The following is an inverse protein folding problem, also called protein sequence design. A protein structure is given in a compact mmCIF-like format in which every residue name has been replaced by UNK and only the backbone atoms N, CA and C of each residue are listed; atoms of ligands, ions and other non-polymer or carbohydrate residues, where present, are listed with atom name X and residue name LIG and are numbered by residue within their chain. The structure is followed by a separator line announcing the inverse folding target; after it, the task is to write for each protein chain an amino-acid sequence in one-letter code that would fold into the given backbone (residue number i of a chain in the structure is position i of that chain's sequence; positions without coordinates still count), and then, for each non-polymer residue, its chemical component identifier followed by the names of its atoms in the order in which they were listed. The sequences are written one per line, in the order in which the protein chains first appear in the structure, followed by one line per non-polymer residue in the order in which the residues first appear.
data_IF_771122489080
#
_entry.id   IF_771122489080
#
_cell.length_a   1.000
_cell.length_b   1.000
_cell.length_c   1.000
_cell.angle_alpha   90.00
_cell.angle_beta   90.00
_cell.angle_gamma   90.00
#
_symmetry.space_group_name_H-M   'P 1'
#
loop_
_entity.id
_entity.type
_entity.pdbx_description
1 polymer ?
#
# COMPACT_ATOMS: atom_id res chain seq x y z
N UNK A 1 -9.37 0.71 17.90
CA UNK A 1 -9.23 -0.12 16.89
C UNK A 1 -10.43 -0.77 16.31
N UNK A 2 -10.79 -2.22 16.76
CA UNK A 2 -12.29 -2.87 16.55
C UNK A 2 -13.14 -2.05 17.33
N UNK A 3 -13.08 -1.37 18.28
CA UNK A 3 -14.18 -0.16 18.75
C UNK A 3 -14.55 0.60 17.62
N UNK A 4 -13.75 1.20 16.93
CA UNK A 4 -14.04 2.34 15.95
C UNK A 4 -14.60 1.91 14.94
N UNK A 5 -14.31 0.42 14.02
CA UNK A 5 -15.18 -0.28 12.83
C UNK A 5 -16.13 -0.86 13.47
N UNK A 6 -16.35 -1.84 14.83
CA UNK A 6 -17.71 -1.60 15.05
C UNK A 6 -18.49 -1.08 15.85
N UNK A 7 -18.35 -0.19 16.31
CA UNK A 7 -19.35 1.04 16.05
C UNK A 7 -19.90 1.71 14.96
N UNK A 8 -19.08 1.79 13.76
CA UNK A 8 -19.72 1.53 12.21
C UNK A 8 -20.38 0.57 12.15
N UNK A 9 -19.98 -1.11 12.00
CA UNK A 9 -20.05 -1.99 11.66
C UNK A 9 -21.74 -2.15 12.23
N UNK A 10 -22.10 -2.45 13.56
CA UNK A 10 -22.71 -2.50 13.89
C UNK A 10 -24.54 -1.55 13.97
N UNK A 11 -24.11 -0.32 13.32
CA UNK A 11 -25.39 0.32 13.23
C UNK A 11 -25.58 -0.05 11.60
N UNK A 12 -24.71 -0.30 10.97
CA UNK A 12 -24.57 -0.43 9.39
C UNK A 12 -24.95 -1.86 8.92
N UNK A 13 -24.85 -3.34 9.65
CA UNK A 13 -25.62 -4.12 9.83
C UNK A 13 -26.87 -4.29 9.66
N UNK A 14 -27.54 -3.80 10.84
CA UNK A 14 -28.68 -3.70 11.49
C UNK A 14 -29.53 -2.59 10.34
N UNK A 15 -28.76 -1.62 9.72
CA UNK A 15 -29.53 -0.88 8.38
C UNK A 15 -29.60 -2.14 7.59
N UNK A 16 -29.11 -2.45 7.31
CA UNK A 16 -28.75 -3.46 5.62
C UNK A 16 -29.45 -4.64 5.99
N UNK A 17 -29.84 -4.59 7.64
CA UNK A 17 -30.71 -6.19 7.40
C UNK A 17 -32.21 -5.47 7.79
N UNK A 18 -32.37 -4.13 7.68
CA UNK A 18 -33.69 -3.72 6.88
C UNK A 18 -33.68 -3.31 5.52
N UNK A 19 -32.28 -3.31 4.94
CA UNK A 19 -32.50 -3.13 3.57
C UNK A 19 -32.59 -1.79 3.35
N UNK A 20 -32.25 -1.09 4.30
CA UNK A 20 -31.28 0.49 4.17
C UNK A 20 -29.98 0.74 3.85
N UNK A 21 -29.57 1.58 2.94
CA UNK A 21 -28.65 1.55 2.54
C UNK A 21 -27.71 2.90 2.91
N UNK A 22 -26.82 3.45 2.82
CA UNK A 22 -26.32 4.69 2.88
C UNK A 22 -25.34 4.77 1.59
N UNK A 23 -25.57 5.63 0.74
CA UNK A 23 -24.48 6.33 -0.34
C UNK A 23 -23.13 6.97 0.50
N UNK A 24 -22.18 6.73 0.01
CA UNK A 24 -20.69 7.32 0.01
C UNK A 24 -20.67 7.45 -1.34
N UNK A 25 -20.63 9.54 -1.43
CA UNK A 25 -20.50 10.19 -2.10
C UNK A 25 -18.59 10.01 -3.34
N UNK A 26 -17.55 8.99 -1.62
CA UNK A 26 -16.57 9.06 -2.50
C UNK A 26 -16.28 7.93 -3.02
N UNK A 27 -16.56 6.66 -2.99
CA UNK A 27 -16.93 5.51 -3.36
C UNK A 27 -15.75 5.17 -4.62
N UNK A 28 -16.15 5.79 -5.50
CA UNK A 28 -14.72 5.98 -6.97
C UNK A 28 -13.83 6.47 -6.86
N UNK A 29 -13.35 7.25 -5.55
CA UNK A 29 -12.25 7.94 -5.19
C UNK A 29 -11.58 7.42 -4.46
N UNK A 30 -12.40 5.97 -3.56
CA UNK A 30 -11.64 5.22 -2.37
C UNK A 30 -11.39 4.50 -3.50
N UNK A 31 -12.04 3.31 -4.17
CA UNK A 31 -11.65 2.17 -5.05
C UNK A 31 -10.26 2.70 -5.95
N UNK A 32 -10.27 4.01 -6.05
CA UNK A 32 -9.21 4.66 -6.70
C UNK A 32 -7.98 4.33 -6.32
N UNK A 33 -8.08 5.19 -4.96
CA UNK A 33 -7.10 5.15 -3.98
C UNK A 33 -6.45 5.03 -2.95
N UNK A 34 -7.65 3.74 -2.24
CA UNK A 34 -7.39 3.11 -1.47
C UNK A 34 -7.34 1.51 -1.70
N UNK A 35 -7.10 1.30 -2.92
CA UNK A 35 -7.56 0.12 -3.30
C UNK A 35 -7.45 -1.35 -2.85
N UNK A 36 -6.16 -1.25 -2.55
CA UNK A 36 -5.66 -2.29 -1.08
C UNK A 36 -6.30 -2.42 -0.48
N UNK A 37 -7.00 -1.54 0.58
CA UNK A 37 -8.04 -1.60 1.68
C UNK A 37 -9.35 -2.15 1.13
N UNK A 38 -9.45 -1.80 0.11
CA UNK A 38 -10.99 -1.67 -0.46
C UNK A 38 -11.24 -3.40 -0.64
N UNK A 39 -10.03 -4.07 -1.32
CA UNK A 39 -10.12 -5.35 -1.31
C UNK A 39 -9.99 -6.06 -0.51
N UNK A 40 -9.44 -5.48 1.04
CA UNK A 40 -9.53 -6.04 2.34
C UNK A 40 -10.92 -5.77 2.68
N UNK A 41 -11.45 -4.56 2.63
CA UNK A 41 -13.08 -4.81 2.57
C UNK A 41 -13.75 -5.43 2.29
N UNK A 42 -14.06 -5.98 0.82
CA UNK A 42 -14.89 -7.08 -0.22
C UNK A 42 -14.29 -8.33 0.05
N UNK A 43 -12.86 -8.47 1.03
CA UNK A 43 -12.89 -9.76 1.54
C UNK A 43 -13.29 -10.06 2.79
N UNK A 44 -13.85 -9.01 3.46
CA UNK A 44 -14.41 -9.05 4.71
C UNK A 44 -16.07 -9.23 4.62
N UNK A 45 -16.30 -8.65 3.41
CA UNK A 45 -17.95 -8.14 2.88
C UNK A 45 -18.22 -9.66 2.84
N UNK A 46 -17.12 -10.51 2.09
CA UNK A 46 -17.71 -11.92 1.46
C UNK A 46 -17.74 -12.75 2.89
N UNK A 47 -17.19 -12.59 4.36
CA UNK A 47 -17.02 -13.37 5.55
C UNK A 47 -18.72 -13.02 5.70
N UNK A 48 -19.09 -11.50 6.06
CA UNK A 48 -19.93 -10.94 6.25
C UNK A 48 -21.20 -11.55 5.99
N UNK A 49 -20.85 -12.00 4.67
CA UNK A 49 -22.24 -12.23 3.77
C UNK A 49 -22.17 -13.99 4.16
N UNK A 50 -21.65 -14.25 3.75
CA UNK A 50 -21.34 -15.96 4.44
C UNK A 50 -21.96 -16.26 5.41
N UNK A 51 -21.80 -15.75 6.90
CA UNK A 51 -21.95 -15.61 8.48
C UNK A 51 -23.58 -15.13 8.70
N UNK A 52 -23.69 -14.10 8.13
CA UNK A 52 -25.01 -13.09 8.56
C UNK A 52 -26.26 -13.18 7.26
N UNK A 53 -25.90 -13.72 6.46
CA UNK A 53 -26.64 -13.12 4.79
C UNK A 53 -27.16 -11.71 4.52
N UNK A 54 -25.53 -11.20 4.97
CA UNK A 54 -25.88 -9.69 4.68
C UNK A 54 -25.20 -9.28 3.78
N UNK A 55 -25.72 -8.55 2.85
CA UNK A 55 -24.91 -8.04 1.25
C UNK A 55 -24.37 -6.73 1.99
N UNK A 56 -23.18 -6.55 1.53
CA UNK A 56 -22.54 -4.75 1.54
C UNK A 56 -22.67 -4.58 0.00
N UNK A 57 -22.93 -3.50 0.20
CA UNK A 57 -23.03 -2.95 -1.20
C UNK A 57 -21.69 -2.22 -1.61
N UNK A 58 -21.04 -1.39 -2.76
CA UNK A 58 -20.08 -0.48 -2.94
C UNK A 58 -19.91 0.53 -1.46
N UNK A 59 -20.67 1.01 -1.44
CA UNK A 59 -20.74 2.52 -0.58
C UNK A 59 -20.20 1.82 1.06
N UNK A 60 -20.67 1.12 1.49
CA UNK A 60 -21.03 0.41 2.96
C UNK A 60 -19.07 -0.38 2.79
N UNK A 61 -18.57 -0.69 1.61
CA UNK A 61 -17.37 -1.28 1.39
C UNK A 61 -16.39 -0.31 1.59
N UNK A 62 -16.62 0.83 1.03
CA UNK A 62 -16.01 2.06 0.74
C UNK A 62 -15.96 2.76 1.90
N UNK A 63 -16.49 2.55 2.97
CA UNK A 63 -16.56 2.75 4.09
C UNK A 63 -15.60 2.04 5.29
N UNK A 64 -15.92 0.70 4.99
CA UNK A 64 -14.64 -0.03 6.05
C UNK A 64 -13.62 0.23 5.40
N UNK A 65 -13.31 0.73 4.00
CA UNK A 65 -12.28 0.52 3.57
C UNK A 65 -11.18 1.58 4.00
N UNK A 66 -12.18 2.52 4.10
CA UNK A 66 -11.41 3.64 4.74
C UNK A 66 -11.14 3.65 6.60
N UNK A 67 -11.61 3.15 7.08
CA UNK A 67 -11.46 2.79 8.68
C UNK A 67 -10.22 1.59 8.26
N UNK A 68 -10.10 0.51 7.60
CA UNK A 68 -8.74 -0.58 7.46
C UNK A 68 -7.85 0.14 6.49
N UNK A 69 -7.87 1.74 5.85
CA UNK A 69 -6.75 2.30 5.34
C UNK A 69 -6.65 3.49 6.40
N UNK A 70 -6.98 4.03 7.89
CA UNK A 70 -6.65 4.59 9.10
C UNK A 70 -6.20 3.62 9.99
N UNK A 71 -6.14 2.29 9.61
CA UNK A 71 -5.69 1.50 10.58
C UNK A 71 -4.21 0.77 10.26
N UNK A 72 -4.11 0.68 8.57
CA UNK A 72 -2.81 0.44 8.16
C UNK A 72 -2.14 1.34 8.16
N UNK A 73 -2.07 2.84 8.03
CA UNK A 73 -1.26 3.78 8.56
C UNK A 73 -1.12 4.27 10.07
N UNK A 74 -1.56 3.44 10.65
CA UNK A 74 -1.12 3.40 12.31
C UNK A 74 -0.50 2.41 13.19
N UNK A 75 -0.61 1.53 11.98
CA UNK A 75 0.51 -0.10 11.90
C UNK A 75 1.56 -0.09 11.52
N UNK A 76 1.76 1.37 10.81
CA UNK A 76 3.13 1.21 9.71
C UNK A 76 4.64 0.89 11.00
N UNK A 77 5.15 0.56 10.78
CA UNK A 77 6.41 0.04 11.50
C UNK A 77 7.11 1.52 11.72
N UNK A 78 7.41 2.55 12.57
CA UNK A 78 8.24 3.93 12.40
C UNK A 78 9.99 3.55 12.68
N UNK A 79 10.44 4.05 11.29
CA UNK A 79 11.63 3.67 11.34
C UNK A 79 12.21 4.49 12.26
N UNK A 80 13.15 4.08 12.50
CA UNK A 80 13.93 4.71 13.48
C UNK A 80 15.31 5.68 13.13
N UNK A 81 15.77 6.57 13.80
CA UNK A 81 16.58 8.09 12.59
C UNK A 81 17.67 8.40 13.12
N UNK A 82 19.45 8.08 13.24
CA UNK A 82 19.97 8.89 13.03
C UNK A 82 20.12 10.04 11.93
N UNK A 83 19.97 11.11 12.74
CA UNK A 83 20.43 12.47 11.70
C UNK A 83 22.31 12.76 11.73
N UNK A 84 22.78 12.94 10.72
CA UNK A 84 23.81 13.15 10.79
C UNK A 84 24.12 14.47 10.01
N UNK A 85 24.70 15.52 10.96
CA UNK A 85 24.78 16.94 10.06
C UNK A 85 26.25 17.70 10.30
N UNK A 86 26.87 18.20 9.45
CA UNK A 86 28.15 18.91 9.65
C UNK A 86 27.81 20.23 9.46
N UNK A 87 26.84 20.79 8.99
CA UNK A 87 26.51 22.69 8.68
C UNK A 87 26.13 23.05 10.13
N UNK A 88 26.32 22.72 10.93
CA UNK A 88 25.92 23.53 12.51
C UNK A 88 24.42 23.35 12.82
N UNK A 89 24.27 23.64 14.48
CA UNK A 89 22.80 23.38 14.73
C UNK A 89 21.54 23.56 14.17
N UNK A 90 21.56 25.02 13.54
CA UNK A 90 20.52 25.66 13.03
C UNK A 90 20.18 25.17 11.92
N UNK A 91 21.22 24.51 11.11
CA UNK A 91 20.99 23.87 9.90
C UNK A 91 19.95 22.27 9.93
N UNK A 92 21.04 21.75 10.73
CA UNK A 92 20.45 20.15 11.68
C UNK A 92 18.99 20.83 11.78
N UNK A 93 18.62 21.52 12.97
CA UNK A 93 17.22 21.85 13.40
C UNK A 93 16.03 21.67 12.20
N UNK A 94 16.50 22.55 11.45
CA UNK A 94 15.55 22.87 10.12
C UNK A 94 15.25 21.72 9.24
N UNK A 95 16.42 20.95 8.93
CA UNK A 95 16.17 19.34 8.31
C UNK A 95 15.18 18.51 8.99
N UNK A 96 15.51 18.51 10.75
CA UNK A 96 14.88 17.80 11.46
C UNK A 96 13.35 18.22 11.37
N UNK A 97 13.47 19.27 11.52
CA UNK A 97 12.05 19.67 11.37
C UNK A 97 10.93 19.58 9.89
N UNK A 98 11.79 19.05 9.27
CA UNK A 98 11.37 19.13 7.80
C UNK A 98 10.81 17.84 8.16
N UNK A 99 12.01 16.89 7.82
CA UNK A 99 11.62 15.76 8.12
C UNK A 99 10.62 15.21 8.86
N UNK A 100 10.34 15.71 10.31
CA UNK A 100 9.58 15.78 11.27
C UNK A 100 7.79 16.02 10.88
N UNK A 101 7.91 16.74 10.06
CA UNK A 101 6.55 17.38 9.10
C UNK A 101 5.90 16.84 8.04
N UNK A 102 6.84 16.24 7.32
CA UNK A 102 6.63 15.29 6.05
C UNK A 102 7.09 13.78 6.31
N UNK A 103 7.26 13.11 7.43
CA UNK A 103 7.43 11.95 7.69
C UNK A 103 6.46 11.35 9.20
N UNK A 104 6.11 12.43 9.65
CA UNK A 104 5.56 12.68 11.18
C UNK A 104 5.27 10.74 11.76
N UNK A 105 4.11 10.04 11.04
CA UNK A 105 3.62 8.86 10.93
C UNK A 105 4.68 7.35 10.71
N UNK A 106 6.04 8.50 9.79
CA UNK A 106 6.59 6.99 9.05
C UNK A 106 7.87 7.33 9.80
N UNK A 107 8.63 8.00 10.40
CA UNK A 107 9.82 8.07 10.73
C UNK A 107 10.08 8.85 12.63
N UNK A 108 11.10 8.30 13.30
CA UNK A 108 11.43 9.01 14.74
C UNK A 108 12.72 9.04 14.55
N UNK A 109 13.15 10.31 14.40
CA UNK A 109 14.50 10.98 14.78
C UNK A 109 14.88 10.73 16.17
N UNK A 110 15.95 9.49 16.30
CA UNK A 110 16.22 9.06 18.03
C UNK A 110 17.37 10.12 18.51
N UNK A 111 17.96 10.69 17.35
CA UNK A 111 19.28 11.91 17.90
C UNK A 111 19.73 12.49 16.87
N UNK A 112 20.29 13.41 16.95
CA UNK A 112 20.70 14.78 16.10
C UNK A 112 22.38 14.67 16.53
N UNK A 113 23.11 14.20 15.61
CA UNK A 113 24.66 13.93 15.86
C UNK A 113 25.71 14.75 14.50
N UNK A 114 26.73 15.10 15.06
CA UNK A 114 28.01 14.94 14.40
C UNK A 114 28.65 13.65 13.88
N UNK A 115 29.55 13.78 12.91
CA UNK A 115 29.99 12.75 11.80
C UNK A 115 31.32 12.23 12.64
N UNK A 116 31.75 13.02 13.68
CA UNK A 116 32.32 12.30 14.81
C UNK A 116 31.55 11.59 15.68
N UNK A 117 30.57 11.90 16.08
CA UNK A 117 29.81 11.08 17.29
C UNK A 117 29.11 10.01 16.74
N UNK A 118 29.23 9.57 15.39
CA UNK A 118 28.03 8.59 14.93
C UNK A 118 29.37 7.30 14.92
N UNK A 119 30.55 7.72 14.53
CA UNK A 119 31.33 6.96 14.47
C UNK A 119 32.00 6.01 15.76
N UNK A 120 31.74 7.25 16.49
CA UNK A 120 32.33 6.56 18.22
C UNK A 120 31.37 5.45 18.53
N UNK A 121 30.28 5.79 18.26
CA UNK A 121 28.58 4.91 18.97
C UNK A 121 28.35 3.92 18.20
N UNK A 122 27.81 3.16 18.76
CA UNK A 122 27.38 1.77 17.83
C UNK A 122 25.60 2.49 17.40
N UNK A 123 25.41 1.96 16.22
CA UNK A 123 24.52 2.66 15.31
C UNK A 123 23.44 1.73 15.34
N UNK A 124 22.56 1.71 16.50
CA UNK A 124 21.17 0.93 16.64
C UNK A 124 20.00 1.39 15.62
N UNK A 125 19.91 2.40 15.08
CA UNK A 125 18.80 2.89 14.25
C UNK A 125 19.22 1.65 12.64
N UNK A 126 17.54 2.19 12.55
CA UNK A 126 17.25 1.60 10.91
C UNK A 126 17.55 2.22 9.83
N UNK A 127 17.54 3.46 9.88
CA UNK A 127 18.51 4.19 8.60
C UNK A 127 19.19 5.56 9.60
N UNK A 128 20.35 5.79 8.73
CA UNK A 128 21.54 7.44 8.42
C UNK A 128 20.48 7.81 7.76
N UNK A 129 20.16 9.09 8.25
CA UNK A 129 20.26 10.50 6.81
C UNK A 129 21.41 11.34 7.43
N UNK A 130 22.40 12.01 6.20
CA UNK A 130 23.01 12.05 6.60
C UNK A 130 23.16 13.82 5.71
N UNK A 131 24.00 14.92 5.66
CA UNK A 131 23.87 15.85 4.44
C UNK A 131 25.04 15.47 4.11
N UNK A 132 26.30 14.81 4.56
CA UNK A 132 27.46 14.80 3.36
C UNK A 132 27.45 13.18 3.51
N UNK A 133 28.50 12.44 2.06
CA UNK A 133 29.23 11.39 2.69
C UNK A 133 29.84 10.58 3.41
N UNK A 134 29.46 9.75 4.08
CA UNK A 134 29.96 8.86 5.32
C UNK A 134 30.19 7.28 5.05
N UNK A 135 30.78 6.39 5.62
CA UNK A 135 30.92 5.50 5.82
C UNK A 135 31.11 4.60 6.71
N UNK A 136 29.50 4.34 7.17
CA UNK A 136 29.29 3.28 7.70
C UNK A 136 28.93 2.00 7.86
N UNK A 137 29.84 1.22 8.30
CA UNK A 137 29.07 -0.14 8.45
C UNK A 137 28.25 -0.79 8.72
N UNK A 138 27.01 -1.40 7.98
CA UNK A 138 26.16 -2.23 8.62
C UNK A 138 24.89 -1.49 8.76
N UNK A 139 24.92 -0.37 8.53
CA UNK A 139 23.50 0.24 8.80
C UNK A 139 23.23 1.07 7.00
N UNK A 140 21.97 1.10 6.56
CA UNK A 140 21.51 2.10 5.63
C UNK A 140 21.90 3.56 6.02
N UNK A 141 22.23 3.80 4.57
CA UNK A 141 22.58 5.40 4.72
C UNK A 141 22.37 5.98 3.60
N UNK A 142 21.58 7.47 3.58
CA UNK A 142 20.99 8.22 2.51
C UNK A 142 21.57 9.52 2.88
N UNK A 143 21.98 9.76 1.34
CA UNK A 143 22.84 11.48 1.40
C UNK A 143 22.14 12.36 1.11
N UNK A 144 21.27 13.78 1.89
CA UNK A 144 20.05 14.47 1.52
C UNK A 144 20.40 16.01 1.81
N UNK A 145 20.21 16.49 0.99
CA UNK A 145 20.45 18.28 0.97
C UNK A 145 19.91 18.54 2.43
N UNK A 146 20.20 19.75 3.13
CA UNK A 146 19.81 20.47 4.22
C UNK A 146 18.53 20.62 4.46
N UNK A 147 18.08 21.20 3.00
CA UNK A 147 16.74 21.65 2.50
C UNK A 147 15.96 20.81 2.51
N UNK A 148 16.25 19.39 2.25
CA UNK A 148 15.29 18.07 2.00
C UNK A 148 14.10 18.71 0.93
N UNK A 149 15.39 18.14 -0.09
CA UNK A 149 14.39 18.98 -1.43
C UNK A 149 13.96 17.72 -2.29
N UNK A 150 13.10 17.79 -3.33
CA UNK A 150 12.35 16.29 -3.51
C UNK A 150 13.40 14.83 -3.78
N UNK A 151 14.32 15.33 -4.39
CA UNK A 151 15.08 14.23 -4.09
C UNK A 151 15.63 13.40 -3.13
N UNK A 152 15.86 13.86 -2.04
CA UNK A 152 15.98 13.41 -0.67
C UNK A 152 14.37 12.94 -0.25
N UNK A 153 13.36 13.69 -0.69
CA UNK A 153 11.60 13.07 0.08
C UNK A 153 12.15 11.83 -1.03
N UNK A 154 12.25 11.80 -2.10
CA UNK A 154 12.25 10.35 -2.92
C UNK A 154 13.31 9.14 -2.57
N UNK A 155 14.38 9.78 -1.84
CA UNK A 155 15.40 8.53 -1.21
C UNK A 155 14.87 8.02 -0.01
N UNK A 156 14.34 8.81 0.79
CA UNK A 156 13.52 8.55 2.29
C UNK A 156 12.53 7.79 1.74
N UNK A 157 11.07 8.03 1.13
CA UNK A 157 10.25 7.44 0.51
C UNK A 157 11.04 5.79 0.41
N UNK A 158 11.52 5.57 -0.91
CA UNK A 158 11.96 4.41 -1.16
C UNK A 158 12.68 3.57 0.37
N UNK A 159 13.26 4.30 1.16
CA UNK A 159 13.58 3.44 2.43
C UNK A 159 12.68 2.88 3.22
N UNK A 160 11.68 4.09 3.22
CA UNK A 160 10.52 3.53 4.22
C UNK A 160 9.84 2.64 3.70
N UNK A 161 9.51 2.51 2.25
CA UNK A 161 9.04 1.39 1.23
C UNK A 161 9.22 -0.05 1.43
N UNK A 162 10.77 0.11 1.37
CA UNK A 162 11.69 -1.64 1.80
C UNK A 162 11.59 -1.22 3.38
N UNK A 163 11.24 -0.71 3.76
CA UNK A 163 11.37 -1.01 5.88
C UNK A 163 9.77 -1.97 5.90
N UNK A 164 8.96 -1.35 5.28
CA UNK A 164 7.29 -1.46 5.85
C UNK A 164 7.07 -2.81 4.95
N UNK A 165 7.42 -2.97 3.87
CA UNK A 165 7.25 -4.46 3.02
C UNK A 165 8.22 -5.79 3.34
N UNK A 166 8.80 -5.27 4.15
CA UNK A 166 9.97 -6.44 4.51
C UNK A 166 10.83 -6.57 2.85
N UNK A 167 11.61 -7.48 2.89
CA UNK A 167 12.39 -7.94 1.30
C UNK A 167 11.52 -8.13 0.91
N UNK A 168 10.35 -7.59 0.20
CA UNK A 168 9.46 -8.01 -0.88
C UNK A 168 10.55 -8.63 -2.08
N UNK A 169 11.26 -9.45 -2.08
CA UNK A 169 12.07 -10.14 -3.32
C UNK A 169 11.73 -9.68 -4.63
N UNK A 170 11.43 -9.02 -5.75
CA UNK A 170 11.53 -8.72 -6.59
C UNK A 170 11.60 -10.38 -7.32
N UNK A 171 12.37 -11.09 -7.03
CA UNK A 171 12.33 -12.80 -7.30
C UNK A 171 11.20 -13.25 -6.73
N UNK A 172 10.35 -12.94 -5.75
CA UNK A 172 9.31 -13.67 -5.63
C UNK A 172 8.01 -13.23 -6.40
N UNK A 173 7.75 -12.00 -6.86
CA UNK A 173 6.83 -11.91 -8.20
C UNK A 173 7.22 -12.70 -9.56
N UNK A 174 8.48 -12.61 -9.50
CA UNK A 174 8.78 -13.83 -10.51
C UNK A 174 8.68 -14.91 -10.89
N UNK A 175 8.73 -15.50 -9.43
CA UNK A 175 8.48 -16.70 -9.24
C UNK A 175 7.01 -17.42 -9.10
N UNK A 176 6.14 -16.36 -9.31
CA UNK A 176 4.53 -16.41 -9.11
C UNK A 176 4.29 -16.50 -10.51
N UNK A 177 5.29 -15.93 -11.71
CA UNK A 177 5.10 -16.16 -13.11
C UNK A 177 5.54 -17.36 -13.98
N UNK A 178 4.58 -18.20 -14.27
CA UNK A 178 4.74 -19.35 -15.04
C UNK A 178 4.71 -18.84 -16.58
N UNK A 179 6.23 -18.72 -17.41
CA UNK A 179 6.53 -18.60 -18.80
C UNK A 179 5.18 -19.45 -19.78
N UNK A 180 4.78 -20.36 -19.53
CA UNK A 180 3.66 -21.52 -20.16
C UNK A 180 2.88 -20.11 -20.40
N UNK A 181 2.14 -19.35 -19.44
CA UNK A 181 1.11 -18.39 -19.47
C UNK A 181 1.46 -17.35 -19.80
N UNK A 182 2.55 -17.08 -20.45
CA UNK A 182 3.24 -15.31 -21.07
C UNK A 182 3.13 -15.68 -22.55
N UNK A 183 2.05 -14.86 -23.17
CA UNK A 183 1.76 -15.09 -24.63
C UNK A 183 1.96 -13.44 -24.99
N UNK A 184 3.16 -13.44 -25.54
CA UNK A 184 3.62 -12.32 -27.00
C UNK A 184 2.81 -12.56 -27.77
N UNK A 185 2.36 -11.21 -28.25
CA UNK A 185 1.48 -11.15 -29.56
C UNK A 185 1.36 -9.98 -30.26
N UNK A 186 1.67 -9.93 -31.43
CA UNK A 186 2.44 -8.82 -32.82
C UNK A 186 0.89 -8.23 -33.37
N UNK A 187 -0.05 -9.09 -33.07
CA UNK A 187 -1.99 -8.75 -33.57
C UNK A 187 -2.69 -7.91 -32.84
N UNK A 188 -3.43 -7.20 -33.73
CA UNK A 188 -4.66 -6.55 -32.98
C UNK A 188 -5.27 -7.52 -32.23
N UNK A 189 -6.00 -7.51 -31.48
CA UNK A 189 -6.62 -8.58 -30.53
C UNK A 189 -7.45 -8.60 -29.28
N UNK A 190 -8.83 -8.64 -29.61
CA UNK A 190 -10.08 -8.28 -28.72
C UNK A 190 -9.37 -8.07 -27.27
N UNK A 191 -10.27 -7.42 -26.13
CA UNK A 191 -9.89 -7.91 -24.70
C UNK A 191 -10.61 -9.39 -24.33
N UNK A 192 -11.92 -9.24 -25.09
CA UNK A 192 -12.25 -10.49 -24.56
C UNK A 192 -11.73 -12.14 -25.06
N UNK A 193 -11.31 -11.98 -26.16
CA UNK A 193 -10.14 -12.56 -27.32
C UNK A 193 -8.93 -12.90 -26.10
N UNK A 194 -8.42 -12.25 -25.57
CA UNK A 194 -7.82 -12.16 -24.87
C UNK A 194 -7.44 -13.09 -23.70
N UNK A 195 -8.59 -12.90 -22.59
CA UNK A 195 -9.51 -13.20 -21.80
C UNK A 195 -9.74 -14.63 -21.99
N UNK A 196 -10.17 -15.42 -23.14
CA UNK A 196 -10.30 -16.37 -22.95
C UNK A 196 -9.68 -17.24 -23.29
N UNK A 197 -8.37 -17.11 -24.18
CA UNK A 197 -7.16 -17.29 -24.72
C UNK A 197 -6.31 -18.00 -23.30
N UNK A 198 -6.22 -16.98 -22.32
CA UNK A 198 -5.70 -17.21 -21.08
C UNK A 198 -6.28 -18.35 -20.04
N UNK A 199 -7.74 -17.61 -19.72
CA UNK A 199 -8.45 -18.51 -19.42
C UNK A 199 -8.50 -20.25 -19.62
N UNK A 200 -8.83 -20.40 -21.38
CA UNK A 200 -8.50 -21.34 -21.63
C UNK A 200 -7.47 -22.59 -21.30
N UNK A 201 -5.64 -22.04 -21.71
CA UNK A 201 -4.99 -22.33 -21.26
C UNK A 201 -5.00 -23.06 -19.80
N UNK A 202 -5.37 -21.92 -18.65
CA UNK A 202 -5.16 -22.50 -17.61
C UNK A 202 -6.39 -23.41 -17.16
N UNK A 203 -7.40 -23.72 -17.96
CA UNK A 203 -8.45 -24.10 -18.02
C UNK A 203 -8.11 -26.16 -18.59
N UNK A 204 -7.32 -26.36 -19.25
CA UNK A 204 -6.64 -26.86 -19.63
C UNK A 204 -5.94 -27.99 -19.04
N UNK A 205 -4.29 -26.97 -18.28
CA UNK A 205 -3.88 -27.49 -17.35
C UNK A 205 -3.90 -27.83 -15.92
N UNK A 206 -5.49 -27.17 -15.65
CA UNK A 206 -6.66 -27.77 -14.26
C UNK A 206 -6.42 -26.34 -13.39
N UNK A 207 -5.78 -25.52 -13.55
CA UNK A 207 -6.03 -24.63 -12.97
C UNK A 207 -6.96 -23.78 -12.37
N UNK A 208 -8.21 -23.40 -13.15
CA UNK A 208 -9.73 -22.83 -13.22
C UNK A 208 -10.51 -23.70 -12.97
N UNK A 209 -11.72 -23.82 -12.56
CA UNK A 209 -13.49 -23.80 -12.85
C UNK A 209 -13.58 -23.73 -14.10
N UNK A 210 -14.39 -24.62 -15.06
CA UNK A 210 -15.35 -24.40 -16.03
C UNK A 210 -16.26 -22.99 -15.83
N UNK A 211 -16.03 -22.02 -16.36
CA UNK A 211 -16.88 -21.01 -16.56
C UNK A 211 -16.17 -19.46 -16.28
N UNK A 212 -14.70 -20.06 -15.85
CA UNK A 212 -14.15 -18.63 -15.71
C UNK A 212 -13.93 -17.51 -16.45
N UNK A 213 -13.73 -18.06 -17.62
CA UNK A 213 -14.01 -17.34 -18.41
C UNK A 213 -14.67 -16.08 -18.76
N UNK A 214 -16.00 -16.69 -18.98
CA UNK A 214 -17.66 -15.87 -18.91
C UNK A 214 -17.68 -14.83 -17.76
N UNK A 215 -17.19 -15.28 -16.16
CA UNK A 215 -17.23 -14.58 -15.51
C UNK A 215 -16.06 -13.37 -15.20
N UNK A 216 -15.01 -13.53 -15.95
CA UNK A 216 -14.09 -12.58 -16.10
C UNK A 216 -13.85 -11.56 -17.02
N UNK A 217 -15.27 -11.94 -18.15
CA UNK A 217 -16.21 -11.12 -19.21
C UNK A 217 -16.79 -10.65 -19.03
N UNK A 218 -17.40 -11.03 -18.19
CA UNK A 218 -18.77 -10.07 -17.23
C UNK A 218 -18.39 -8.66 -16.21
N UNK A 219 -17.12 -9.40 -15.40
CA UNK A 219 -16.82 -8.63 -14.76
C UNK A 219 -15.84 -7.23 -15.19
N UNK A 220 -15.05 -7.14 -16.37
CA UNK A 220 -14.25 -6.09 -17.33
C UNK A 220 -15.77 -5.49 -18.19
N UNK A 221 -16.71 -6.37 -18.21
CA UNK A 221 -17.82 -5.23 -18.92
C UNK A 221 -18.47 -3.99 -17.33
N UNK A 222 -18.55 -4.44 -17.04
CA UNK A 222 -19.16 -4.12 -15.74
C UNK A 222 -18.30 -2.91 -15.08
N UNK A 223 -17.22 -3.04 -15.37
CA UNK A 223 -16.17 -2.13 -14.92
C UNK A 223 -15.79 -0.99 -16.01
N UNK A 224 -16.20 -1.42 -17.42
CA UNK A 224 -15.60 -0.32 -18.22
C UNK A 224 -17.49 0.70 -18.43
N UNK A 225 -18.68 -0.01 -18.04
CA UNK A 225 -19.54 1.38 -17.92
C UNK A 225 -19.59 2.14 -16.75
N UNK A 226 -18.92 1.44 -15.51
CA UNK A 226 -18.31 2.91 -15.05
C UNK A 226 -17.81 3.55 -15.06
N UNK A 227 -17.10 3.96 -16.03
CA UNK A 227 -15.81 4.99 -16.94
C UNK A 227 -16.38 5.17 -17.80
N UNK A 228 -17.60 5.42 -18.45
CA UNK A 228 -18.51 6.16 -19.44
C UNK A 228 -19.61 6.93 -18.97
N UNK A 229 -19.97 7.22 -17.84
CA UNK A 229 -20.51 8.07 -16.86
C UNK A 229 -19.77 9.11 -16.08
#
# INVERSE_FOLDING_TARGET
MIKNLTVHLIPALKRLSLGLTIRNPYTSKIKKYFTRAYNEAVDLGIKIKNAYGIFLNDDELAYIALHIEAFNKRNNKVMTVALVCSTGLGTARLLEQRIKKQFSNQIKISRVVSVQEIKEKPVSEDLVISTINIKLPNVPLIVVSPFLDENGIRKINGVISKFNNGKAKPEAFMSLINPKYIFLNDKKITRNRVIKKLTDALYKDGFVRTGIGQAAIKREEMASIQQSI
#
